data_IF_393915136930
#
_entry.id   IF_393915136930
#
_cell.length_a   1.000
_cell.length_b   1.000
_cell.length_c   1.000
_cell.angle_alpha   90.00
_cell.angle_beta   90.00
_cell.angle_gamma   90.00
#
_symmetry.space_group_name_H-M   'P 1'
#
loop_
_entity.id
_entity.type
_entity.pdbx_description
1 polymer ?
#
# COMPACT_ATOMS: atom_id res chain seq x y z
N UNK A 1 -55.22 10.92 -10.30
CA UNK A 1 -54.95 11.87 -9.00
C UNK A 1 -53.43 11.15 -8.37
N UNK A 2 -52.56 12.12 -8.66
CA UNK A 2 -50.97 12.56 -7.98
C UNK A 2 -51.57 12.42 -6.68
N UNK A 3 -50.36 11.59 -5.98
CA UNK A 3 -49.39 12.42 -4.84
C UNK A 3 -48.51 11.25 -4.02
N UNK A 4 -47.40 11.47 -4.05
CA UNK A 4 -46.46 11.50 -2.92
C UNK A 4 -45.83 9.92 -2.66
N UNK A 5 -44.96 9.12 -2.89
CA UNK A 5 -43.82 8.67 -2.47
C UNK A 5 -43.23 9.74 -1.52
N UNK A 6 -43.54 10.01 -0.36
CA UNK A 6 -42.70 10.43 0.46
C UNK A 6 -41.35 10.25 1.40
N UNK A 7 -40.31 10.83 1.04
CA UNK A 7 -38.99 10.43 1.37
C UNK A 7 -38.69 10.47 2.82
N UNK A 8 -37.76 8.95 3.20
CA UNK A 8 -37.22 8.60 4.54
C UNK A 8 -36.10 8.72 3.87
N UNK A 9 -35.26 9.75 3.55
CA UNK A 9 -33.83 9.88 3.77
C UNK A 9 -33.09 10.30 5.08
N UNK A 10 -33.22 9.65 6.16
CA UNK A 10 -32.70 10.52 7.08
C UNK A 10 -31.28 10.40 7.12
N UNK A 11 -30.38 11.23 7.22
CA UNK A 11 -29.58 11.76 7.69
C UNK A 11 -28.38 10.68 8.46
N UNK A 12 -27.40 10.53 7.56
CA UNK A 12 -25.97 9.84 8.00
C UNK A 12 -25.02 10.94 8.05
N UNK A 13 -25.22 11.74 8.25
CA UNK A 13 -23.72 12.80 8.80
C UNK A 13 -23.32 11.94 10.25
N UNK A 14 -22.23 11.35 10.30
CA UNK A 14 -20.77 11.02 10.86
C UNK A 14 -20.40 9.82 10.46
N UNK A 15 -19.63 10.07 9.84
CA UNK A 15 -18.76 8.99 9.27
C UNK A 15 -17.12 10.18 9.60
N UNK A 16 -16.74 10.32 10.90
CA UNK A 16 -15.51 10.27 11.35
C UNK A 16 -15.72 9.12 12.52
N UNK A 17 -14.59 8.36 12.08
CA UNK A 17 -14.05 7.26 12.26
C UNK A 17 -14.02 5.96 11.06
N UNK A 18 -13.09 6.43 9.97
CA UNK A 18 -12.48 5.43 9.64
C UNK A 18 -11.81 4.40 10.33
N UNK A 19 -12.43 3.26 10.80
CA UNK A 19 -11.56 2.18 11.74
C UNK A 19 -10.17 2.69 11.46
N UNK A 20 -9.22 3.00 12.18
CA UNK A 20 -7.71 2.71 11.90
C UNK A 20 -7.82 0.80 11.61
N UNK A 21 -7.08 0.74 10.53
CA UNK A 21 -7.10 -1.17 10.55
C UNK A 21 -5.23 -0.76 11.45
N UNK A 22 -5.64 -0.98 12.77
CA UNK A 22 -4.46 -0.69 13.56
C UNK A 22 -4.11 -2.31 13.55
N UNK A 23 -2.74 -2.11 13.13
CA UNK A 23 -2.29 -3.64 12.82
C UNK A 23 -1.98 -4.40 14.26
N UNK A 24 -2.56 -5.62 14.31
CA UNK A 24 -2.32 -6.65 15.17
C UNK A 24 -1.05 -5.81 15.99
N UNK A 25 -1.14 -5.78 17.49
CA UNK A 25 0.78 -5.48 18.33
C UNK A 25 1.11 -6.48 17.97
N UNK A 26 1.09 -7.60 17.86
CA UNK A 26 2.43 -8.91 17.60
C UNK A 26 2.98 -8.33 16.04
N UNK A 27 2.17 -7.49 15.84
CA UNK A 27 2.77 -7.06 13.57
C UNK A 27 4.18 -5.17 13.95
N UNK A 28 3.75 -5.08 15.54
CA UNK A 28 4.50 -3.87 15.39
C UNK A 28 6.42 -4.15 15.21
N UNK A 29 6.85 -2.82 14.52
CA UNK A 29 8.22 -2.88 14.24
C UNK A 29 9.25 -3.60 15.36
N UNK A 30 8.58 -2.90 16.29
CA UNK A 30 9.45 -3.01 17.74
C UNK A 30 9.78 -4.80 18.10
N UNK A 31 8.39 -5.33 17.48
CA UNK A 31 8.60 -6.92 18.01
C UNK A 31 8.94 -7.77 16.85
N UNK A 32 8.66 -7.22 15.66
CA UNK A 32 9.66 -7.81 14.49
C UNK A 32 11.04 -7.88 14.55
N UNK A 33 11.00 -6.52 14.77
CA UNK A 33 13.06 -6.40 14.89
C UNK A 33 13.32 -7.79 15.86
N UNK A 34 13.11 -7.66 17.22
CA UNK A 34 13.27 -8.77 18.46
C UNK A 34 13.03 -9.82 17.90
N UNK A 35 11.79 -10.63 16.98
CA UNK A 35 11.59 -11.23 16.94
C UNK A 35 12.90 -12.31 16.01
N UNK A 36 13.01 -11.15 15.22
CA UNK A 36 14.35 -11.46 13.82
C UNK A 36 15.63 -11.78 14.68
N UNK A 37 15.74 -10.90 15.72
CA UNK A 37 16.71 -11.03 15.79
C UNK A 37 17.44 -12.39 17.14
N UNK A 38 16.26 -12.78 17.97
CA UNK A 38 15.87 -13.82 18.21
C UNK A 38 15.69 -15.12 17.68
N UNK A 39 14.85 -15.09 16.38
CA UNK A 39 13.95 -16.30 16.02
C UNK A 39 14.25 -15.23 14.61
N UNK A 40 15.04 -15.84 13.72
CA UNK A 40 15.22 -14.98 12.26
C UNK A 40 14.30 -15.17 10.99
N UNK A 41 13.92 -16.64 11.54
CA UNK A 41 12.67 -17.26 10.65
C UNK A 41 11.37 -16.65 10.74
N UNK A 42 10.81 -16.61 12.03
CA UNK A 42 9.69 -16.08 12.27
C UNK A 42 9.81 -14.61 12.14
N UNK A 43 10.57 -13.66 12.42
CA UNK A 43 10.83 -12.71 11.60
C UNK A 43 11.05 -12.41 10.31
N UNK A 44 11.34 -12.77 9.49
CA UNK A 44 11.54 -12.99 8.35
C UNK A 44 9.58 -12.74 7.49
N UNK A 45 8.74 -14.17 8.27
CA UNK A 45 7.61 -14.38 7.80
C UNK A 45 6.82 -13.44 8.86
N UNK A 46 7.17 -12.49 10.00
CA UNK A 46 6.35 -11.57 10.01
C UNK A 46 6.40 -10.29 9.52
N UNK A 47 7.83 -10.00 8.51
CA UNK A 47 7.96 -8.61 7.98
C UNK A 47 6.86 -9.35 6.35
N UNK A 48 6.64 -10.60 6.25
CA UNK A 48 5.83 -10.81 5.27
C UNK A 48 4.43 -10.58 5.37
N UNK A 49 3.95 -10.97 6.18
CA UNK A 49 2.62 -10.73 6.88
C UNK A 49 2.12 -9.36 7.17
N UNK A 50 3.32 -8.71 7.63
CA UNK A 50 3.21 -6.67 7.89
C UNK A 50 3.07 -6.56 6.47
N UNK A 51 3.81 -6.75 5.35
CA UNK A 51 3.59 -6.30 3.96
C UNK A 51 2.23 -6.63 3.62
N UNK A 52 2.03 -8.03 3.79
CA UNK A 52 0.02 -8.23 3.22
C UNK A 52 -0.72 -7.01 4.09
N UNK A 53 -0.46 -6.76 4.92
CA UNK A 53 -1.79 -6.37 5.93
C UNK A 53 -1.22 -5.16 5.70
N UNK A 54 -0.28 -3.84 5.45
CA UNK A 54 -0.13 -2.53 5.78
C UNK A 54 0.06 -2.15 4.40
N UNK A 55 -0.67 -1.48 4.14
CA UNK A 55 -0.78 -0.52 2.42
C UNK A 55 0.56 0.27 2.27
N UNK A 56 1.12 0.74 3.20
CA UNK A 56 1.99 1.85 3.41
C UNK A 56 3.70 0.94 3.65
N UNK A 57 3.16 -0.15 3.86
CA UNK A 57 4.27 -1.23 4.06
C UNK A 57 4.87 -1.74 2.36
N UNK A 58 3.72 -2.63 2.07
CA UNK A 58 3.45 -2.96 0.40
C UNK A 58 4.32 -2.27 -0.42
N UNK A 59 4.06 -0.59 -0.18
CA UNK A 59 4.52 0.26 -1.43
C UNK A 59 5.94 0.71 -1.24
N UNK A 60 6.50 1.02 -0.09
CA UNK A 60 7.43 1.41 0.67
C UNK A 60 8.93 0.66 1.29
N UNK A 61 8.70 -0.53 1.52
CA UNK A 61 9.57 -1.29 2.38
C UNK A 61 10.31 -2.38 1.39
N UNK A 62 9.50 -2.65 0.43
CA UNK A 62 10.36 -3.80 -0.23
C UNK A 62 11.75 -2.93 -0.74
N UNK A 63 11.98 -1.93 -1.36
CA UNK A 63 13.14 -1.47 -1.36
C UNK A 63 14.29 -1.21 -0.59
N UNK A 64 13.80 -1.17 0.97
CA UNK A 64 14.87 -1.04 2.58
C UNK A 64 14.90 -2.13 2.57
N UNK A 65 14.03 -3.25 2.46
CA UNK A 65 14.15 -4.55 2.92
C UNK A 65 15.23 -5.24 1.52
N UNK A 66 15.30 -5.19 0.31
CA UNK A 66 16.32 -5.19 -0.40
C UNK A 66 18.06 -5.32 0.07
N UNK A 67 18.28 -3.52 0.29
CA UNK A 67 19.31 -2.92 0.25
C UNK A 67 19.65 -3.59 2.00
N UNK A 68 18.58 -3.96 3.09
CA UNK A 68 18.74 -4.50 3.75
C UNK A 68 19.53 -5.39 3.81
N UNK A 69 19.22 -6.31 2.66
CA UNK A 69 19.18 -7.86 3.11
C UNK A 69 20.47 -8.24 2.07
N UNK A 70 20.60 -7.06 1.27
CA UNK A 70 22.47 -7.06 0.64
C UNK A 70 23.49 -6.45 1.32
N UNK A 71 23.26 -5.54 2.55
CA UNK A 71 23.99 -5.69 3.36
C UNK A 71 24.68 -6.38 4.01
N UNK A 72 23.47 -7.19 4.86
CA UNK A 72 23.48 -8.77 5.99
C UNK A 72 24.47 -10.06 4.45
N UNK A 73 24.44 -9.77 3.36
CA UNK A 73 24.46 -10.74 2.36
C UNK A 73 26.04 -10.92 2.36
N UNK A 74 26.16 -9.24 1.90
CA UNK A 74 27.36 -8.84 2.06
C UNK A 74 28.78 -8.90 2.92
N UNK A 75 27.72 -8.68 4.23
CA UNK A 75 28.98 -9.02 5.34
C UNK A 75 29.02 -10.67 5.77
N UNK A 76 28.10 -11.17 5.62
CA UNK A 76 28.56 -12.50 5.56
C UNK A 76 29.09 -13.32 4.90
N UNK A 77 29.59 -12.52 3.57
CA UNK A 77 30.51 -12.84 2.87
C UNK A 77 32.25 -12.61 3.08
N UNK A 78 32.00 -11.21 3.68
CA UNK A 78 33.60 -10.67 4.13
C UNK A 78 33.73 -11.73 5.32
N UNK A 79 32.99 -12.12 6.07
CA UNK A 79 33.41 -13.27 6.91
C UNK A 79 33.31 -14.32 6.68
N UNK A 80 33.05 -14.59 5.62
CA UNK A 80 33.40 -15.81 5.11
C UNK A 80 34.77 -16.03 4.63
N UNK A 81 35.51 -14.90 3.72
CA UNK A 81 36.54 -14.67 3.07
C UNK A 81 37.63 -14.65 4.18
N UNK A 82 37.43 -13.89 5.26
CA UNK A 82 38.24 -13.74 6.52
C UNK A 82 38.70 -15.36 6.79
N UNK A 83 37.79 -16.03 7.08
CA UNK A 83 37.75 -17.45 8.04
C UNK A 83 38.40 -18.23 7.04
N UNK A 84 38.30 -18.03 5.55
CA UNK A 84 38.85 -19.13 4.87
C UNK A 84 40.80 -19.24 4.85
N UNK A 85 40.83 -17.65 5.43
CA UNK A 85 42.21 -17.76 5.72
C UNK A 85 42.90 -18.05 6.99
N UNK A 86 41.78 -18.00 7.67
CA UNK A 86 42.41 -18.53 9.67
C UNK A 86 41.76 -20.04 9.77
N UNK A 87 43.35 -20.91 9.99
CA UNK A 87 43.10 -22.36 10.57
C UNK A 87 42.54 -22.16 12.19
N UNK A 88 42.64 -21.22 12.86
CA UNK A 88 41.55 -21.65 13.87
C UNK A 88 40.30 -21.63 14.28
N UNK A 89 40.02 -20.77 12.45
CA UNK A 89 38.16 -20.64 12.47
C UNK A 89 37.97 -22.07 12.55
N UNK A 90 36.90 -22.61 13.24
CA UNK A 90 36.16 -24.16 13.08
C UNK A 90 35.27 -23.99 12.16
N UNK A 91 35.01 -25.24 10.93
CA UNK A 91 33.87 -24.95 9.62
C UNK A 91 32.75 -24.90 10.44
N UNK A 92 32.01 -25.56 12.04
CA UNK A 92 30.94 -25.48 12.25
C UNK A 92 30.79 -24.35 12.38
N UNK A 93 31.44 -22.93 12.75
CA UNK A 93 31.08 -22.15 13.21
C UNK A 93 31.08 -21.09 11.59
N UNK A 94 31.44 -21.49 10.28
CA UNK A 94 30.99 -21.04 8.79
C UNK A 94 30.35 -21.53 8.71
N UNK A 95 29.54 -22.58 9.33
CA UNK A 95 28.38 -23.17 8.32
C UNK A 95 27.05 -22.35 9.19
N UNK A 96 27.77 -22.24 10.34
CA UNK A 96 26.89 -21.52 11.51
C UNK A 96 26.50 -19.95 11.13
N UNK A 97 27.35 -19.31 10.82
CA UNK A 97 27.14 -17.84 10.07
C UNK A 97 26.31 -17.50 9.11
N UNK A 98 27.12 -18.45 7.69
CA UNK A 98 26.29 -17.95 6.41
C UNK A 98 24.87 -18.67 6.77
N UNK A 99 24.58 -20.36 7.57
CA UNK A 99 23.24 -20.63 7.76
C UNK A 99 22.57 -19.18 8.47
N UNK A 100 23.00 -18.43 9.67
CA UNK A 100 22.48 -17.66 10.09
C UNK A 100 22.15 -16.37 9.42
N UNK A 101 23.39 -15.54 8.92
CA UNK A 101 23.56 -14.16 8.43
C UNK A 101 23.05 -14.15 6.96
N UNK A 102 23.68 -15.32 5.99
CA UNK A 102 23.81 -15.41 4.61
C UNK A 102 22.49 -15.79 4.36
N UNK A 103 21.68 -16.75 4.66
CA UNK A 103 20.45 -17.09 4.46
C UNK A 103 19.53 -16.48 4.88
N UNK A 104 19.24 -15.68 5.99
CA UNK A 104 18.28 -14.19 6.46
C UNK A 104 18.65 -13.06 5.32
N UNK A 105 19.63 -12.63 4.95
CA UNK A 105 20.18 -11.89 4.10
C UNK A 105 19.39 -11.89 2.37
N UNK A 106 19.65 -13.33 2.30
CA UNK A 106 18.89 -13.93 1.11
C UNK A 106 17.52 -13.94 0.88
N UNK A 107 16.98 -14.08 1.99
CA UNK A 107 15.37 -14.24 2.38
C UNK A 107 14.71 -12.49 2.56
N UNK A 108 15.66 -12.07 3.07
CA UNK A 108 15.05 -10.32 3.09
C UNK A 108 15.03 -9.66 1.34
N UNK A 109 16.21 -10.02 0.66
CA UNK A 109 16.16 -10.02 -0.49
C UNK A 109 14.96 -10.66 -1.30
N UNK A 110 14.78 -11.58 -1.15
CA UNK A 110 13.68 -12.39 -2.19
C UNK A 110 12.62 -11.85 -1.71
N UNK A 111 11.86 -11.51 -0.58
CA UNK A 111 11.25 -11.20 -0.46
C UNK A 111 10.87 -9.20 -0.50
N UNK A 112 11.63 -8.76 -0.23
CA UNK A 112 12.12 -7.72 -0.85
C UNK A 112 11.73 -7.40 -2.48
N UNK A 113 12.32 -8.28 -3.17
CA UNK A 113 12.29 -7.91 -4.67
C UNK A 113 10.45 -8.15 -4.59
N UNK A 114 10.03 -9.70 -4.27
CA UNK A 114 8.74 -9.58 -4.55
C UNK A 114 8.02 -8.59 -3.80
N UNK A 115 7.85 -8.18 -2.53
CA UNK A 115 7.29 -6.71 -2.41
C UNK A 115 7.27 -5.68 -3.55
N UNK A 116 8.52 -5.58 -3.80
CA UNK A 116 8.78 -4.59 -4.77
C UNK A 116 7.82 -4.81 -6.28
N UNK A 117 7.86 -5.90 -6.89
CA UNK A 117 6.99 -6.08 -7.78
C UNK A 117 5.23 -6.20 -7.53
N UNK A 118 5.32 -6.68 -6.50
CA UNK A 118 3.51 -6.09 -6.11
C UNK A 118 3.23 -4.25 -5.80
N UNK A 119 4.06 -3.91 -5.21
CA UNK A 119 4.36 -2.42 -5.01
C UNK A 119 3.64 -1.83 -6.39
N UNK A 120 4.57 -2.35 -7.09
CA UNK A 120 4.58 -1.46 -8.86
C UNK A 120 3.61 -1.93 -9.92
N UNK A 121 2.89 -2.98 -9.46
CA UNK A 121 1.66 -3.70 -9.28
C UNK A 121 0.60 -2.41 -9.26
N UNK A 122 0.30 -2.68 -7.83
CA UNK A 122 -0.25 -1.88 -6.99
C UNK A 122 -0.66 -0.37 -7.53
N UNK A 123 0.45 0.18 -7.58
CA UNK A 123 0.86 1.52 -8.56
C UNK A 123 0.17 1.82 -10.32
N UNK A 124 0.48 0.84 -10.65
CA UNK A 124 -0.15 1.02 -11.78
C UNK A 124 -1.39 0.44 -12.31
N UNK A 125 -2.10 0.16 -11.30
CA UNK A 125 -3.54 -0.22 -11.21
C UNK A 125 -4.30 1.35 -10.47
N UNK A 126 -3.64 1.84 -9.61
CA UNK A 126 -4.14 3.16 -8.91
C UNK A 126 -4.25 4.31 -10.11
N UNK A 127 -2.49 4.65 -10.91
CA UNK A 127 -3.13 5.03 -11.91
C UNK A 127 -3.73 5.02 -12.92
N UNK A 128 -4.26 4.23 -13.40
CA UNK A 128 -5.37 4.07 -14.25
C UNK A 128 -6.80 4.42 -13.61
N UNK A 129 -6.63 3.40 -12.90
CA UNK A 129 -8.43 3.86 -11.82
C UNK A 129 -8.64 5.27 -11.42
N UNK A 130 -7.37 5.80 -10.76
CA UNK A 130 -7.76 7.29 -9.90
C UNK A 130 -7.38 8.03 -10.77
N UNK A 131 -6.22 8.16 -11.81
CA UNK A 131 -5.26 9.19 -12.35
C UNK A 131 -5.88 9.50 -13.43
N UNK A 132 -6.17 8.39 -14.53
CA UNK A 132 -6.24 8.35 -15.92
C UNK A 132 -8.30 8.17 -15.66
N UNK A 133 -9.02 7.32 -14.60
CA UNK A 133 -10.64 7.99 -14.63
C UNK A 133 -10.56 6.36 -15.54
N UNK A 134 -9.87 5.64 -15.89
CA UNK A 134 -10.27 4.32 -16.59
C UNK A 134 -10.97 3.36 -15.59
N UNK A 135 -11.97 3.12 -16.23
CA UNK A 135 -13.68 2.25 -14.93
C UNK A 135 -13.36 0.90 -15.72
N UNK A 136 -13.52 0.60 -17.02
CA UNK A 136 -13.49 -0.71 -17.36
C UNK A 136 -12.58 -1.55 -17.37
N UNK A 137 -12.94 -2.96 -17.00
CA UNK A 137 -11.91 -3.59 -16.65
C UNK A 137 -11.20 -4.37 -17.83
N UNK A 138 -11.98 -4.20 -18.84
CA UNK A 138 -11.45 -4.79 -20.48
C UNK A 138 -10.49 -3.73 -20.91
N UNK A 139 -10.42 -2.20 -20.55
CA UNK A 139 -9.41 -1.41 -20.91
C UNK A 139 -8.27 -0.80 -19.89
N UNK A 140 -8.67 -1.21 -18.91
CA UNK A 140 -7.48 -1.25 -17.09
C UNK A 140 -6.48 -2.51 -17.66
N UNK A 141 -7.45 -3.79 -18.12
CA UNK A 141 -6.66 -5.10 -18.67
C UNK A 141 -5.57 -4.63 -19.86
N UNK A 142 -6.02 -4.60 -20.75
CA UNK A 142 -5.35 -4.08 -21.88
C UNK A 142 -4.26 -3.03 -21.88
N UNK A 143 -4.75 -2.39 -20.79
CA UNK A 143 -3.48 -1.30 -20.28
C UNK A 143 -2.05 -1.30 -19.55
N UNK A 144 -3.02 -2.64 -18.22
CA UNK A 144 -1.43 -3.47 -17.68
C UNK A 144 -0.88 -4.63 -18.74
N UNK A 145 -1.33 -5.41 -19.81
CA UNK A 145 -1.26 -6.24 -20.59
C UNK A 145 -1.24 -7.47 -19.93
N UNK A 146 -2.93 -7.64 -19.34
CA UNK A 146 -3.10 -9.08 -18.66
C UNK A 146 -4.28 -9.09 -19.32
N UNK A 147 -4.41 -10.72 -18.70
CA UNK A 147 -5.99 -11.24 -18.93
C UNK A 147 -7.41 -10.75 -18.24
N UNK A 148 -8.43 -10.54 -18.91
CA UNK A 148 -9.98 -9.86 -18.02
C UNK A 148 -9.53 -10.47 -16.93
N UNK A 149 -9.42 -11.91 -16.77
CA UNK A 149 -9.73 -12.62 -15.44
C UNK A 149 -8.91 -12.00 -14.53
N UNK A 150 -7.81 -12.18 -14.65
CA UNK A 150 -6.57 -11.76 -13.67
C UNK A 150 -6.46 -10.47 -13.55
N UNK A 151 -6.78 -9.65 -14.11
CA UNK A 151 -6.93 -8.30 -13.78
C UNK A 151 -8.42 -7.77 -13.02
N UNK A 152 -9.58 -8.72 -13.29
CA UNK A 152 -10.65 -8.72 -12.71
C UNK A 152 -10.05 -9.18 -11.36
N UNK A 153 -9.82 -10.08 -11.09
CA UNK A 153 -9.30 -10.75 -9.57
C UNK A 153 -7.98 -10.18 -8.88
N UNK A 154 -6.81 -9.51 -9.90
CA UNK A 154 -5.97 -8.12 -9.04
C UNK A 154 -6.76 -7.35 -8.54
N UNK A 155 -7.87 -6.72 -9.32
CA UNK A 155 -8.58 -5.56 -9.32
C UNK A 155 -9.85 -5.71 -7.31
N UNK A 156 -10.09 -6.82 -7.71
CA UNK A 156 -10.83 -7.23 -6.70
C UNK A 156 -10.31 -7.52 -5.00
N UNK A 157 -8.75 -8.23 -5.59
CA UNK A 157 -7.85 -8.22 -4.56
C UNK A 157 -7.98 -6.75 -3.74
N UNK A 158 -7.30 -5.72 -4.22
CA UNK A 158 -7.37 -4.09 -4.27
C UNK A 158 -8.33 -3.33 -3.89
N UNK A 159 -9.89 -4.05 -3.93
CA UNK A 159 -10.87 -3.66 -2.96
C UNK A 159 -11.10 -4.24 -1.83
N UNK A 160 -11.13 -5.58 -1.79
CA UNK A 160 -10.71 -6.69 -0.08
C UNK A 160 -9.58 -6.09 0.58
N UNK A 161 -8.30 -5.39 -0.01
CA UNK A 161 -7.46 -4.53 0.96
C UNK A 161 -7.90 -3.12 0.65
N UNK A 162 -9.17 -2.83 0.62
CA UNK A 162 -9.22 -1.25 1.13
C UNK A 162 -8.34 -0.61 0.10
N UNK A 163 -7.35 -0.28 -0.98
CA UNK A 163 -7.10 0.58 -1.67
C UNK A 163 -7.84 1.20 -2.71
N UNK A 164 -9.61 0.80 -3.07
CA UNK A 164 -10.16 1.52 -3.51
C UNK A 164 -11.81 1.62 -2.31
N UNK A 165 -11.52 2.26 -1.55
CA UNK A 165 -12.18 2.13 -0.32
C UNK A 165 -13.88 2.26 -0.88
N UNK A 166 -14.50 1.39 -0.50
CA UNK A 166 -16.11 0.77 -0.75
C UNK A 166 -16.22 0.46 -2.17
N UNK A 167 -15.18 0.68 -3.16
CA UNK A 167 -15.50 0.24 -4.38
C UNK A 167 -15.78 -1.00 -5.11
N UNK A 168 -16.74 -1.38 -5.52
CA UNK A 168 -17.19 -2.80 -6.26
C UNK A 168 -16.63 -2.68 -7.45
N UNK A 169 -16.74 -4.26 -8.05
CA UNK A 169 -17.14 -4.60 -9.23
C UNK A 169 -18.79 -4.73 -10.01
N UNK A 170 -19.00 -3.88 -11.14
CA UNK A 170 -20.75 -4.31 -11.71
C UNK A 170 -19.87 -5.10 -12.52
N UNK A 171 -20.83 -6.55 -12.40
CA UNK A 171 -20.60 -7.59 -13.06
C UNK A 171 -21.20 -7.21 -14.30
N UNK A 172 -22.45 -6.71 -14.52
CA UNK A 172 -23.25 -6.25 -15.78
C UNK A 172 -22.64 -5.59 -16.69
N UNK A 173 -21.58 -4.46 -16.11
CA UNK A 173 -21.18 -3.16 -17.05
C UNK A 173 -19.40 -3.84 -17.07
N UNK A 174 -19.30 -4.32 -16.59
CA UNK A 174 -17.10 -5.50 -16.04
C UNK A 174 -16.75 -3.58 -15.87
N UNK A 175 -17.34 -2.98 -15.09
CA UNK A 175 -16.38 -1.69 -14.46
C UNK A 175 -16.44 -1.67 -12.96
N UNK A 176 -15.14 -1.25 -12.54
CA UNK A 176 -14.92 -0.42 -11.39
C UNK A 176 -15.79 0.11 -11.06
N UNK A 177 -16.93 0.36 -9.93
CA UNK A 177 -17.24 1.34 -9.83
C UNK A 177 -16.91 2.26 -7.88
N UNK A 178 -16.78 2.83 -8.57
CA UNK A 178 -15.92 3.76 -6.99
C UNK A 178 -17.00 4.67 -6.22
N UNK A 179 -17.48 4.25 -4.97
CA UNK A 179 -18.60 5.11 -4.03
C UNK A 179 -17.85 6.67 -4.02
N UNK A 180 -19.19 6.99 -4.51
CA UNK A 180 -18.93 9.12 -5.16
C UNK A 180 -18.01 9.46 -3.64
N UNK A 181 -16.85 9.45 -3.06
CA UNK A 181 -16.02 10.04 -2.22
C UNK A 181 -15.77 11.34 -3.27
N UNK A 182 -15.40 11.48 -4.56
CA UNK A 182 -15.34 12.15 -5.40
C UNK A 182 -16.69 13.12 -5.92
N UNK A 183 -16.90 13.91 -4.92
CA UNK A 183 -17.81 14.81 -4.92
C UNK A 183 -17.07 15.77 -6.50
N UNK A 184 -17.15 15.01 -7.56
CA UNK A 184 -17.48 15.78 -8.60
C UNK A 184 -17.94 17.39 -8.16
N UNK A 185 -17.34 18.22 -9.00
CA UNK A 185 -17.63 19.48 -9.22
C UNK A 185 -19.57 19.24 -9.92
N UNK A 186 -20.07 18.96 -9.23
CA UNK A 186 -21.32 19.15 -9.26
C UNK A 186 -21.94 20.61 -8.89
N UNK A 187 -21.76 21.22 -9.69
CA UNK A 187 -22.85 22.44 -9.59
C UNK A 187 -24.11 22.59 -8.91
N UNK A 188 -23.70 22.62 -7.68
CA UNK A 188 -24.93 22.93 -7.11
C UNK A 188 -24.38 24.17 -6.46
N UNK A 189 -24.99 25.20 -7.06
CA UNK A 189 -25.44 26.72 -6.73
C UNK A 189 -26.42 26.70 -5.72
N UNK A 190 -25.91 26.40 -4.55
CA UNK A 190 -26.21 26.52 -3.37
C UNK A 190 -25.93 28.27 -2.27
N UNK A 191 -26.83 29.17 -2.91
CA UNK A 191 -26.45 30.28 -2.70
C UNK A 191 -27.03 30.80 -1.42
N UNK A 192 -26.00 30.80 0.23
CA UNK A 192 -26.50 31.36 1.40
C UNK A 192 -24.65 31.54 1.21
N UNK A 193 -24.57 32.64 1.69
CA UNK A 193 -23.49 33.62 2.29
C UNK A 193 -23.04 32.36 3.90
N UNK A 194 -21.48 32.46 4.26
CA UNK A 194 -20.74 33.05 5.49
C UNK A 194 -19.30 32.63 4.94
N UNK A 195 -18.52 33.73 5.26
CA UNK A 195 -17.09 33.69 5.14
C UNK A 195 -16.71 33.22 5.54
N UNK A 196 -16.31 32.02 4.76
CA UNK A 196 -14.73 30.74 5.20
C UNK A 196 -13.47 31.80 4.29
N UNK A 197 -12.51 31.67 4.80
CA UNK A 197 -11.12 32.37 4.34
C UNK A 197 -11.00 31.46 2.83
N UNK A 198 -11.11 31.97 1.72
CA UNK A 198 -10.80 30.82 0.81
C UNK A 198 -9.34 30.15 0.67
N UNK A 199 -9.44 28.91 1.12
CA UNK A 199 -8.64 27.40 1.41
C UNK A 199 -8.58 27.09 0.09
N UNK A 200 -7.51 27.56 -0.53
CA UNK A 200 -6.55 27.10 -2.26
C UNK A 200 -6.54 25.82 -2.17
N UNK A 201 -7.34 25.06 -2.61
CA UNK A 201 -7.36 23.69 -3.00
C UNK A 201 -6.41 23.26 -4.34
N UNK A 202 -5.16 22.66 -3.54
CA UNK A 202 -4.38 22.04 -4.25
C UNK A 202 -4.25 20.46 -4.87
N UNK A 203 -4.04 20.35 -5.89
CA UNK A 203 -4.51 19.08 -6.17
C UNK A 203 -2.66 18.40 -6.20
N UNK A 204 -2.59 17.39 -5.54
CA UNK A 204 -1.07 17.36 -5.33
C UNK A 204 -0.90 15.56 -5.43
N UNK A 205 0.11 14.98 -6.24
CA UNK A 205 0.29 13.29 -6.52
C UNK A 205 1.35 12.85 -5.10
N UNK A 206 0.15 11.72 -4.60
CA UNK A 206 1.05 11.13 -3.21
C UNK A 206 2.27 10.42 -3.99
N UNK A 207 3.54 11.10 -2.97
CA UNK A 207 5.11 9.69 -3.60
C UNK A 207 4.84 8.65 -2.95
N UNK A 208 3.91 8.23 -2.29
CA UNK A 208 3.51 6.93 -2.06
C UNK A 208 3.33 5.76 -3.27
N UNK A 209 2.29 5.94 -2.89
CA UNK A 209 1.25 5.01 -4.06
C UNK A 209 1.10 5.68 -5.75
N UNK A 210 1.69 7.02 -5.60
CA UNK A 210 1.04 8.06 -7.04
C UNK A 210 -0.10 8.30 -7.26
N UNK A 211 -1.33 8.27 -6.49
CA UNK A 211 -2.92 8.61 -6.65
C UNK A 211 -2.44 10.36 -6.70
N UNK A 212 -3.78 10.82 -6.99
CA UNK A 212 -3.58 11.96 -7.09
C UNK A 212 -4.63 12.75 -5.82
N UNK A 213 -4.04 13.78 -5.11
CA UNK A 213 -5.16 13.60 -3.84
C UNK A 213 -5.36 15.43 -3.83
N UNK A 214 -6.99 15.66 -3.61
CA UNK A 214 -6.97 16.98 -3.14
C UNK A 214 -6.71 17.64 -1.70
N UNK A 215 -5.64 19.34 -1.76
CA UNK A 215 -5.43 19.19 -0.26
C UNK A 215 -5.31 20.39 0.24
N UNK A 216 -5.74 20.80 0.74
CA UNK A 216 -5.57 22.46 1.20
C UNK A 216 -4.43 23.06 1.45
N UNK A 217 -3.75 24.21 0.87
CA UNK A 217 -2.75 24.92 0.62
C UNK A 217 -2.59 25.22 2.46
N UNK A 218 -1.18 24.81 3.04
CA UNK A 218 -0.40 24.79 4.10
C UNK A 218 -0.99 23.92 4.94
N UNK A 219 -1.55 22.64 5.18
CA UNK A 219 -2.45 21.14 5.24
C UNK A 219 -1.75 19.85 4.84
N UNK A 220 -1.35 18.98 5.69
CA UNK A 220 -1.15 17.91 5.92
C UNK A 220 -2.04 16.71 5.82
N UNK A 221 -2.66 15.98 4.44
CA UNK A 221 -4.14 15.12 4.82
C UNK A 221 -2.95 13.73 4.30
N UNK A 222 -3.78 12.86 4.87
CA UNK A 222 -3.31 10.94 4.84
C UNK A 222 -4.26 10.85 2.94
N UNK A 223 -3.19 10.34 2.26
CA UNK A 223 -3.46 9.67 0.90
C UNK A 223 -4.46 8.75 0.93
N UNK A 224 -5.96 8.67 0.70
CA UNK A 224 -6.85 8.17 1.04
C UNK A 224 -6.58 6.40 0.32
N UNK A 225 -5.87 6.41 -0.57
CA UNK A 225 -5.45 5.58 -1.48
C UNK A 225 -4.29 4.22 -0.31
N UNK A 226 -3.30 4.35 0.03
CA UNK A 226 -2.26 4.41 0.88
C UNK A 226 -1.85 4.92 2.42
N UNK A 227 -2.79 5.62 2.87
CA UNK A 227 -2.24 6.30 4.08
C UNK A 227 -1.25 7.14 4.57
N UNK A 228 -0.35 8.03 3.24
CA UNK A 228 0.99 8.06 2.88
C UNK A 228 0.33 9.88 3.64
N UNK A 229 1.33 10.38 4.37
CA UNK A 229 0.82 11.84 4.26
C UNK A 229 1.37 12.53 2.97
N UNK A 230 0.62 13.54 2.34
CA UNK A 230 0.94 14.40 1.19
C UNK A 230 0.32 15.88 1.65
N UNK A 231 0.93 16.82 1.56
CA UNK A 231 1.13 18.33 2.20
C UNK A 231 1.03 19.36 0.64
N UNK A 232 0.22 20.33 1.12
CA UNK A 232 -0.05 21.21 0.00
C UNK A 232 0.48 22.14 0.42
N UNK A 233 2.09 22.37 -0.29
CA UNK A 233 2.96 22.90 -0.14
C UNK A 233 2.64 24.31 -1.31
#
# INVERSE_FOLDING_TARGET
MSINSSNNYNNSRNRSGVNKEELPKWLDWRIIIITFIFFWPLGIYFIWKRIDLDKKSQLNLGRNLVIAGWVLTVLSIIYLIGALGDSTIAVGDMIFTVLLFGSSGVGLIVLGKKSKKNAEKIKKYIALVVNQEVTSIEDIATAVALPYEITKKDIQKMIDKEYFAGAYINESTKEIVLPNNRKQGDEKQDYINVNKPNAEMLVVTCKGCGANNKVTKGSVVECEFCGSPVGGN
#
